data_IF_094698509943
#
_entry.id   IF_094698509943
#
_cell.length_a   1.000
_cell.length_b   1.000
_cell.length_c   1.000
_cell.angle_alpha   90.00
_cell.angle_beta   90.00
_cell.angle_gamma   90.00
#
_symmetry.space_group_name_H-M   'P 1'
#
loop_
_entity.id
_entity.type
_entity.pdbx_description
1 polymer ?
#
# COMPACT_ATOMS: atom_id res chain seq x y z
N UNK A 1 0.91 -18.26 29.98
CA UNK A 1 1.90 -16.61 29.41
C UNK A 1 0.77 -15.56 29.04
N UNK A 2 0.76 -14.63 29.99
CA UNK A 2 0.09 -13.48 29.91
C UNK A 2 1.08 -12.53 28.76
N UNK A 3 0.54 -12.88 27.37
CA UNK A 3 1.13 -11.73 26.27
C UNK A 3 0.76 -10.67 26.33
N UNK A 4 1.55 -9.04 27.33
CA UNK A 4 1.18 -7.89 26.89
C UNK A 4 1.17 -7.79 25.48
N UNK A 5 -0.34 -7.76 24.82
CA UNK A 5 -0.36 -7.68 23.45
C UNK A 5 -0.28 -6.05 23.30
N UNK A 6 0.99 -5.56 22.74
CA UNK A 6 1.10 -4.43 21.96
C UNK A 6 0.10 -4.19 20.85
N UNK A 7 -0.20 -5.45 19.71
CA UNK A 7 -1.14 -5.25 18.84
C UNK A 7 -2.26 -4.21 18.83
N UNK A 8 -2.88 -3.63 19.88
CA UNK A 8 -3.86 -2.87 19.27
C UNK A 8 -3.21 -1.14 19.30
N UNK A 9 -1.89 -0.97 20.44
CA UNK A 9 -1.11 -0.06 20.56
C UNK A 9 -0.35 -0.02 18.54
N UNK A 10 0.30 -1.08 17.92
CA UNK A 10 1.31 -0.96 17.09
C UNK A 10 -0.07 -0.51 15.97
N UNK A 11 -1.31 -1.21 16.18
CA UNK A 11 -2.22 -0.79 14.79
C UNK A 11 -2.37 0.44 14.64
N UNK A 12 -2.74 0.75 15.77
CA UNK A 12 -3.12 2.22 16.07
C UNK A 12 -1.50 3.22 15.50
N UNK A 13 -1.07 2.82 15.73
CA UNK A 13 0.52 3.79 15.28
C UNK A 13 0.53 3.48 13.80
N UNK A 14 0.69 2.30 13.35
CA UNK A 14 0.54 1.97 12.05
C UNK A 14 -0.10 2.77 10.95
N UNK A 15 -1.77 2.72 11.42
CA UNK A 15 -2.57 3.67 10.98
C UNK A 15 -2.54 4.95 10.94
N UNK A 16 -2.42 5.62 11.87
CA UNK A 16 -2.00 7.17 12.19
C UNK A 16 -0.84 7.35 11.02
N UNK A 17 0.53 6.52 11.24
CA UNK A 17 1.58 7.23 10.36
C UNK A 17 1.16 6.64 8.88
N UNK A 18 0.28 5.61 8.28
CA UNK A 18 -0.24 5.47 6.71
C UNK A 18 -1.15 6.64 6.50
N UNK A 19 -1.81 7.89 7.53
CA UNK A 19 -2.54 8.68 7.25
C UNK A 19 -1.84 9.78 7.39
N UNK A 20 -0.92 9.55 8.00
CA UNK A 20 0.17 11.33 7.82
C UNK A 20 0.34 11.27 6.90
N UNK A 21 1.10 9.73 5.99
CA UNK A 21 1.88 9.68 5.07
C UNK A 21 0.65 10.17 3.57
N UNK A 22 -0.29 9.57 4.06
CA UNK A 22 -1.57 9.78 2.58
C UNK A 22 -1.67 11.46 2.84
N UNK A 23 -1.64 12.28 3.68
CA UNK A 23 -1.73 13.22 4.01
C UNK A 23 -0.84 14.25 3.38
N UNK A 24 0.25 13.87 4.05
CA UNK A 24 1.31 14.85 4.02
C UNK A 24 2.87 14.84 2.69
N UNK A 25 2.65 13.17 2.28
CA UNK A 25 3.88 13.27 1.16
C UNK A 25 3.58 11.89 0.56
N UNK A 26 2.19 11.86 0.07
CA UNK A 26 1.55 10.85 -0.66
C UNK A 26 1.11 11.70 -1.94
N UNK A 27 0.67 13.24 -1.75
CA UNK A 27 0.20 14.06 -2.77
C UNK A 27 1.22 14.43 -3.53
N UNK A 28 2.61 14.69 -2.96
CA UNK A 28 3.78 15.61 -3.29
C UNK A 28 4.77 14.97 -4.24
N UNK A 29 4.29 13.47 -3.57
CA UNK A 29 5.46 12.33 -4.34
C UNK A 29 6.08 12.25 -6.11
N UNK A 30 4.57 12.39 -6.63
CA UNK A 30 4.24 12.65 -8.35
C UNK A 30 4.15 11.39 -8.62
N UNK A 31 4.32 10.27 -7.83
CA UNK A 31 3.75 8.46 -8.58
C UNK A 31 2.72 8.03 -8.05
N UNK A 32 1.74 7.09 -8.52
CA UNK A 32 0.92 6.53 -8.03
C UNK A 32 1.17 4.96 -8.06
N UNK A 33 0.06 4.70 -7.29
CA UNK A 33 -0.04 3.00 -6.76
C UNK A 33 0.18 2.34 -8.15
N UNK A 34 0.64 1.55 -8.75
CA UNK A 34 0.35 0.40 -9.83
C UNK A 34 -1.17 -0.51 -9.77
N UNK A 35 -1.05 -1.07 -8.81
CA UNK A 35 -2.34 -1.94 -8.56
C UNK A 35 -3.29 -0.93 -8.78
N UNK A 36 -3.77 0.27 -7.75
CA UNK A 36 -4.70 1.09 -8.62
C UNK A 36 -4.63 1.84 -10.46
N UNK A 37 -3.78 1.93 -10.78
CA UNK A 37 -3.51 2.63 -11.59
C UNK A 37 -3.99 1.43 -12.62
N UNK A 38 -3.50 -0.10 -12.74
CA UNK A 38 -3.90 -1.11 -13.48
C UNK A 38 -5.54 -1.90 -13.15
N UNK A 39 -6.30 -2.01 -11.84
CA UNK A 39 -7.54 -2.45 -11.59
C UNK A 39 -8.19 -1.68 -11.24
N UNK A 40 -8.14 -0.44 -11.21
CA UNK A 40 -8.82 0.71 -10.26
C UNK A 40 -9.85 0.46 -9.13
N UNK A 41 -8.95 -0.12 -8.24
CA UNK A 41 -8.85 -0.48 -6.71
C UNK A 41 -8.45 -0.12 -5.95
N UNK A 42 -8.37 -0.27 -4.47
CA UNK A 42 -7.89 0.55 -3.61
C UNK A 42 -6.25 0.64 -4.05
N UNK A 43 -5.44 1.61 -3.68
CA UNK A 43 -4.05 2.11 -3.32
C UNK A 43 -3.47 1.12 -2.47
N UNK A 44 -1.81 0.81 -3.16
CA UNK A 44 -1.78 0.09 -1.52
C UNK A 44 -1.52 0.55 0.00
N UNK A 45 -1.63 1.97 -0.05
CA UNK A 45 -1.65 2.57 1.23
C UNK A 45 -2.85 2.07 1.89
N UNK A 46 -4.12 2.08 1.08
CA UNK A 46 -5.27 2.39 1.69
C UNK A 46 -5.73 0.94 2.20
N UNK A 47 -5.19 0.10 1.11
CA UNK A 47 -5.38 -1.63 1.39
C UNK A 47 -4.57 -1.51 2.65
N UNK A 48 -3.19 -1.08 3.05
CA UNK A 48 -2.95 -1.99 4.50
C UNK A 48 -3.65 -1.16 5.12
N UNK A 49 -3.72 -0.27 5.26
CA UNK A 49 -4.62 0.72 5.91
C UNK A 49 -5.89 -0.01 6.83
N UNK A 50 -6.63 -0.26 5.65
CA UNK A 50 -7.96 -1.06 5.70
C UNK A 50 -7.72 -2.68 6.68
N UNK A 51 -6.53 -3.17 6.00
CA UNK A 51 -6.41 -4.51 6.65
C UNK A 51 -6.22 -4.64 7.86
N UNK A 52 -5.16 -3.10 8.31
CA UNK A 52 -4.72 -2.98 9.77
C UNK A 52 -6.16 -3.01 10.82
N UNK A 53 -7.00 -2.27 10.04
CA UNK A 53 -8.46 -1.70 10.88
C UNK A 53 -8.87 -3.18 10.58
N UNK A 54 -9.56 -4.20 10.16
CA UNK A 54 -10.39 -5.16 9.93
C UNK A 54 -9.41 -7.04 10.41
N UNK A 55 -8.40 -6.98 10.50
CA UNK A 55 -7.66 -8.13 10.72
C UNK A 55 -6.84 -8.05 11.93
N UNK A 56 -6.37 -9.18 12.20
CA UNK A 56 -5.19 -9.13 12.99
C UNK A 56 -4.13 -8.80 12.61
N UNK A 57 -2.90 -8.10 13.35
CA UNK A 57 -1.65 -7.93 13.04
C UNK A 57 -0.91 -8.38 12.11
N UNK A 58 -1.28 -9.93 12.61
CA UNK A 58 -0.07 -11.10 11.76
C UNK A 58 -0.90 -11.35 10.41
N UNK A 59 -2.12 -11.26 10.39
CA UNK A 59 -2.97 -11.24 9.19
C UNK A 59 -2.93 -9.96 8.09
N UNK A 60 -3.40 -9.04 8.76
CA UNK A 60 -2.84 -7.86 7.94
C UNK A 60 -1.23 -7.49 7.37
N UNK A 61 -0.47 -8.20 7.98
CA UNK A 61 0.70 -7.99 7.43
C UNK A 61 0.91 -9.29 6.51
N UNK A 62 0.38 -10.10 6.33
CA UNK A 62 0.29 -11.25 5.47
C UNK A 62 -0.27 -10.90 3.84
N UNK A 63 -1.47 -10.29 3.89
CA UNK A 63 -2.58 -9.39 3.06
C UNK A 63 -1.34 -8.30 2.28
N UNK A 64 -1.05 -7.85 3.66
CA UNK A 64 -0.10 -6.53 2.82
C UNK A 64 0.65 -6.84 2.22
N UNK A 65 1.93 -8.06 1.92
CA UNK A 65 2.83 -8.68 1.51
C UNK A 65 2.14 -9.28 0.52
N UNK A 66 1.24 -9.80 -0.05
CA UNK A 66 0.31 -10.27 -1.01
C UNK A 66 -0.19 -9.25 -1.80
N UNK A 67 -0.25 -8.17 -1.55
CA UNK A 67 -0.65 -6.81 -1.85
C UNK A 67 0.46 -5.80 -2.71
N UNK A 68 1.50 -6.22 -1.93
CA UNK A 68 2.81 -5.39 -2.71
C UNK A 68 3.38 -6.57 -3.75
N UNK A 69 3.44 -7.56 -3.79
CA UNK A 69 3.46 -8.54 -4.65
C UNK A 69 2.73 -7.94 -6.19
N UNK A 70 1.36 -8.13 -5.82
CA UNK A 70 0.45 -7.92 -6.87
C UNK A 70 0.48 -6.58 -7.63
N UNK A 71 0.99 -5.69 -6.53
CA UNK A 71 1.21 -4.25 -7.73
C UNK A 71 2.69 -4.67 -7.99
N UNK A 72 3.99 -5.14 -7.74
CA UNK A 72 4.63 -5.05 -8.06
C UNK A 72 4.59 -5.83 -9.88
N UNK A 73 3.83 -6.78 -10.21
CA UNK A 73 3.26 -7.65 -10.90
C UNK A 73 2.24 -6.67 -12.14
N UNK A 74 1.45 -5.59 -11.82
CA UNK A 74 0.78 -4.76 -12.25
C UNK A 74 1.84 -4.01 -12.78
N UNK A 75 3.03 -2.77 -11.49
CA UNK A 75 3.61 -2.31 -12.27
C UNK A 75 4.50 -2.71 -13.74
N UNK A 76 4.99 -4.21 -13.44
CA UNK A 76 5.37 -4.36 -15.16
C UNK A 76 4.59 -4.58 -16.04
N UNK A 77 3.44 -4.95 -16.07
CA UNK A 77 2.42 -5.20 -16.85
C UNK A 77 2.39 -3.48 -17.35
N UNK A 78 1.80 -2.51 -16.36
CA UNK A 78 2.11 -1.23 -17.00
C UNK A 78 3.12 -0.24 -17.59
N UNK A 79 4.27 -1.20 -17.32
CA UNK A 79 6.02 -0.72 -17.79
C UNK A 79 6.31 -1.19 -19.42
N UNK A 80 4.69 -1.88 -19.74
CA UNK A 80 4.66 -2.32 -20.77
C UNK A 80 3.91 -1.68 -21.94
N UNK A 81 3.41 -0.37 -21.15
CA UNK A 81 2.10 0.72 -21.93
C UNK A 81 3.14 1.62 -22.03
N UNK A 82 2.60 2.11 -23.13
CA UNK A 82 3.68 3.44 -23.94
C UNK A 82 3.14 4.74 -22.70
N UNK A 83 1.79 4.52 -22.28
CA UNK A 83 1.13 5.83 -21.13
C UNK A 83 1.49 5.99 -19.40
N UNK A 84 2.69 5.28 -19.55
CA UNK A 84 2.76 4.81 -18.08
C UNK A 84 4.74 4.65 -17.86
N UNK A 85 5.15 5.43 -16.95
CA UNK A 85 6.72 5.56 -16.58
C UNK A 85 6.91 4.96 -15.12
N UNK A 86 7.34 3.97 -14.76
CA UNK A 86 7.64 3.25 -13.58
C UNK A 86 9.20 3.36 -12.92
N UNK A 87 9.30 4.57 -12.24
CA UNK A 87 10.57 4.94 -11.88
C UNK A 87 11.03 4.81 -10.41
N UNK A 88 10.01 4.63 -9.53
CA UNK A 88 10.43 3.71 -8.55
C UNK A 88 9.35 2.50 -8.16
N UNK A 89 9.44 1.32 -8.49
CA UNK A 89 9.42 0.00 -8.41
C UNK A 89 8.32 -0.15 -6.48
N UNK A 90 6.94 -0.56 -6.68
CA UNK A 90 6.20 -0.42 -7.42
C UNK A 90 4.92 0.23 -7.71
N UNK A 91 5.49 1.64 -8.06
CA UNK A 91 4.94 2.77 -8.75
C UNK A 91 5.17 3.05 -9.96
N UNK A 92 4.48 3.69 -10.54
CA UNK A 92 4.17 4.24 -11.88
C UNK A 92 3.44 5.87 -12.04
N UNK A 93 4.11 6.61 -12.74
CA UNK A 93 3.52 7.68 -13.25
C UNK A 93 2.57 7.66 -14.52
N UNK A 94 1.58 8.09 -14.16
CA UNK A 94 0.67 8.07 -15.44
C UNK A 94 1.16 9.58 -17.09
N UNK A 95 1.63 9.13 -17.69
CA UNK A 95 2.30 10.25 -18.40
C UNK A 95 0.91 11.04 -19.40
#
# INVERSE_FOLDING_TARGET
MNIISFEPLAKTMAIESITAYQKYISPSKGFSCSHRLLHGEDSCSNYVKRMLSEQKLHEAIQSSIKRFQDCGAASKTLKAKANFRCIVIPCCLPL
#
